data_IF_466657315199
#
_entry.id   IF_466657315199
#
_cell.length_a   1.000
_cell.length_b   1.000
_cell.length_c   1.000
_cell.angle_alpha   90.00
_cell.angle_beta   90.00
_cell.angle_gamma   90.00
#
_symmetry.space_group_name_H-M   'P 1'
#
loop_
_entity.id
_entity.type
_entity.pdbx_description
1 polymer ?
#
# COMPACT_ATOMS: atom_id res chain seq x y z
N UNK A 1 8.30 8.77 11.62
CA UNK A 1 8.23 7.33 11.49
C UNK A 1 9.58 6.90 11.02
N UNK A 2 9.89 5.42 11.58
CA UNK A 2 10.98 4.41 11.20
C UNK A 2 10.31 3.90 10.05
N UNK A 3 11.20 3.57 9.28
CA UNK A 3 10.95 2.83 8.13
C UNK A 3 10.02 1.57 8.33
N UNK A 4 10.58 0.58 9.14
CA UNK A 4 9.88 -0.78 9.52
C UNK A 4 7.98 0.08 9.72
N UNK A 5 7.72 1.36 10.64
CA UNK A 5 6.95 1.57 10.82
C UNK A 5 5.97 2.18 9.46
N UNK A 6 6.52 2.21 8.85
CA UNK A 6 6.20 2.73 7.39
C UNK A 6 5.61 1.84 6.60
N UNK A 7 6.84 0.59 6.51
CA UNK A 7 6.65 -0.42 5.81
C UNK A 7 5.32 -1.07 5.96
N UNK A 8 4.94 -1.42 7.34
CA UNK A 8 3.49 -1.75 8.32
C UNK A 8 2.61 -1.03 7.39
N UNK A 9 2.41 0.11 7.34
CA UNK A 9 1.55 1.27 6.97
C UNK A 9 1.30 1.34 5.22
N UNK A 10 2.35 0.96 4.95
CA UNK A 10 2.48 0.50 3.22
C UNK A 10 1.55 -0.53 2.94
N UNK A 11 1.82 -1.65 3.34
CA UNK A 11 1.12 -3.24 3.56
C UNK A 11 0.01 -2.81 3.75
N UNK A 12 -0.34 -2.18 4.52
CA UNK A 12 -2.07 -2.35 4.67
C UNK A 12 -2.88 -1.42 4.19
N UNK A 13 -1.92 0.00 3.35
CA UNK A 13 -2.64 0.87 2.49
C UNK A 13 -2.57 0.32 1.19
N UNK A 14 -1.99 -0.64 0.41
CA UNK A 14 -2.06 -0.74 -0.48
C UNK A 14 -3.23 -1.70 -1.38
N UNK A 15 -3.43 -2.56 -0.28
CA UNK A 15 -4.80 -3.61 -0.87
C UNK A 15 -6.26 -3.05 -1.07
N UNK A 16 -6.31 -1.67 0.03
CA UNK A 16 -7.19 -0.58 -0.09
C UNK A 16 -7.29 -0.04 -1.66
N UNK A 17 -5.85 0.50 -1.74
CA UNK A 17 -6.09 0.63 -3.07
C UNK A 17 -5.79 0.30 -4.32
N UNK A 18 -6.10 -1.13 -3.80
CA UNK A 18 -6.15 -2.39 -5.47
C UNK A 18 -7.58 -2.19 -5.34
N UNK A 19 -8.34 -2.85 -4.28
CA UNK A 19 -9.79 -2.38 -4.44
C UNK A 19 -10.74 -1.41 -4.47
N UNK A 20 -10.18 -0.46 -3.81
CA UNK A 20 -11.04 0.89 -5.08
C UNK A 20 -10.78 0.94 -6.15
N UNK A 21 -9.39 0.81 -6.96
CA UNK A 21 -9.20 0.63 -8.08
C UNK A 21 -10.35 -0.18 -8.80
N UNK A 22 -10.09 -1.23 -8.62
CA UNK A 22 -11.20 -2.24 -8.80
C UNK A 22 -12.62 -2.03 -9.13
N UNK A 23 -13.23 -1.26 -7.99
CA UNK A 23 -14.13 -0.43 -8.01
C UNK A 23 -14.59 0.42 -8.75
N UNK A 24 -13.82 1.41 -8.86
CA UNK A 24 -13.56 2.89 -9.93
C UNK A 24 -13.76 1.60 -11.50
N UNK A 25 -13.20 0.98 -11.73
CA UNK A 25 -13.20 0.52 -13.07
C UNK A 25 -14.19 -0.06 -13.54
N UNK A 26 -14.81 -1.02 -12.36
CA UNK A 26 -16.59 -1.64 -12.70
C UNK A 26 -17.61 -0.65 -12.90
N UNK A 27 -17.23 0.33 -11.80
CA UNK A 27 -17.80 1.29 -12.10
C UNK A 27 -18.16 2.24 -13.66
N UNK A 28 -16.78 2.61 -14.21
CA UNK A 28 -16.63 3.13 -15.22
C UNK A 28 -16.85 2.34 -16.01
N UNK A 29 -16.94 0.74 -16.39
CA UNK A 29 -17.09 -0.36 -17.37
C UNK A 29 -19.23 -0.36 -17.20
N UNK A 30 -19.25 0.58 -16.26
CA UNK A 30 -21.31 0.28 -16.61
C UNK A 30 -21.75 1.43 -17.44
N UNK A 31 -20.89 2.95 -17.72
CA UNK A 31 -21.01 3.85 -17.84
C UNK A 31 -20.25 3.81 -19.43
N UNK A 32 -21.41 3.20 -20.85
CA UNK A 32 -20.54 3.07 -21.60
C UNK A 32 -19.83 4.27 -22.90
N UNK A 33 -20.07 5.15 -22.03
CA UNK A 33 -19.32 6.64 -22.65
C UNK A 33 -18.29 6.61 -22.17
N UNK A 34 -17.48 5.97 -21.19
CA UNK A 34 -15.85 5.89 -20.72
C UNK A 34 -14.95 4.56 -21.03
N UNK A 35 -15.69 3.78 -22.07
CA UNK A 35 -15.21 2.36 -22.17
C UNK A 35 -13.70 2.71 -22.95
N UNK A 36 -12.94 3.44 -23.40
CA UNK A 36 -11.60 3.93 -23.60
C UNK A 36 -11.06 4.14 -22.04
N UNK A 37 -11.39 4.33 -20.86
CA UNK A 37 -10.64 3.92 -19.74
C UNK A 37 -10.32 3.31 -19.22
N UNK A 38 -11.44 2.23 -19.94
CA UNK A 38 -11.33 0.44 -19.15
C UNK A 38 -10.07 -0.14 -18.97
N UNK A 39 -9.77 -0.46 -20.46
CA UNK A 39 -8.16 -0.75 -20.78
C UNK A 39 -7.22 -0.28 -19.26
N UNK A 40 -6.95 0.72 -19.97
CA UNK A 40 -5.72 1.36 -18.97
C UNK A 40 -6.42 0.98 -17.27
N UNK A 41 -7.27 1.48 -16.89
CA UNK A 41 -7.73 0.96 -15.80
C UNK A 41 -7.59 -0.37 -15.41
N UNK A 42 -7.83 -1.45 -16.19
CA UNK A 42 -7.59 -2.95 -15.69
C UNK A 42 -6.03 -2.72 -16.06
N UNK A 43 -5.39 -2.49 -16.64
CA UNK A 43 -3.88 -2.84 -16.68
C UNK A 43 -3.29 -1.90 -15.69
N UNK A 44 -3.76 -1.05 -15.07
CA UNK A 44 -3.05 -0.43 -13.70
C UNK A 44 -3.34 -1.12 -12.44
N UNK A 45 -5.02 -1.56 -12.22
CA UNK A 45 -5.03 -2.43 -11.59
C UNK A 45 -4.50 -3.78 -11.16
N UNK A 46 -4.11 -4.33 -12.63
CA UNK A 46 -3.23 -5.56 -12.45
C UNK A 46 -1.79 -5.59 -11.71
N UNK A 47 -0.83 -4.03 -12.37
CA UNK A 47 0.04 -3.97 -11.90
C UNK A 47 0.47 -3.67 -10.97
N UNK A 48 -0.69 -2.74 -9.96
CA UNK A 48 -0.92 -2.32 -8.50
C UNK A 48 -0.87 -4.40 -7.55
N UNK A 49 -1.63 -5.04 -8.41
CA UNK A 49 -2.02 -6.03 -7.67
C UNK A 49 -0.57 -7.06 -7.46
N UNK A 50 0.09 -6.67 -8.56
CA UNK A 50 1.79 -7.69 -8.79
C UNK A 50 2.48 -6.79 -7.62
N UNK A 51 2.46 -5.45 -8.03
CA UNK A 51 3.67 -4.77 -7.18
C UNK A 51 3.00 -4.69 -5.34
N UNK A 52 1.90 -5.04 -5.08
CA UNK A 52 1.16 -5.34 -3.79
C UNK A 52 1.95 -6.48 -3.48
N UNK A 53 1.75 -7.80 -4.09
CA UNK A 53 2.44 -9.16 -3.83
C UNK A 53 3.69 -9.03 -3.91
N UNK A 54 4.17 -8.41 -4.11
CA UNK A 54 5.91 -7.63 -4.37
C UNK A 54 6.48 -7.35 -2.83
N UNK A 55 5.50 -6.20 -2.41
CA UNK A 55 5.34 -5.60 -1.32
C UNK A 55 5.59 -6.62 0.06
N UNK A 56 4.37 -7.21 -0.14
CA UNK A 56 4.45 -7.96 0.45
C UNK A 56 5.42 -9.39 1.07
N UNK A 57 5.57 -9.79 -0.02
CA UNK A 57 6.54 -11.14 -0.06
C UNK A 57 8.25 -10.22 0.71
N UNK A 58 8.33 -8.57 0.16
CA UNK A 58 9.10 -8.56 0.81
C UNK A 58 9.51 -7.99 2.43
N UNK A 59 8.30 -7.40 2.61
CA UNK A 59 7.97 -7.62 4.20
C UNK A 59 7.89 -8.70 4.79
N UNK A 60 7.39 -9.95 4.23
CA UNK A 60 7.45 -11.53 4.88
C UNK A 60 9.09 -11.52 4.80
N UNK A 61 10.22 -11.40 3.90
CA UNK A 61 11.35 -11.27 4.33
C UNK A 61 12.04 -10.64 4.92
N UNK A 62 11.70 -9.27 4.99
CA UNK A 62 11.78 -8.55 6.12
C UNK A 62 12.09 -8.46 7.71
N UNK A 63 10.48 -9.50 7.86
CA UNK A 63 10.46 -9.78 9.28
C UNK A 63 11.16 -11.26 9.22
N UNK A 64 11.54 -11.95 8.67
CA UNK A 64 12.73 -13.32 9.17
C UNK A 64 13.72 -12.61 9.40
N UNK A 65 14.25 -13.34 10.27
CA UNK A 65 15.35 -13.03 11.07
C UNK A 65 15.41 -12.04 12.45
N UNK A 66 14.40 -10.72 11.88
CA UNK A 66 13.55 -9.62 13.08
C UNK A 66 12.89 -10.13 14.07
N UNK A 67 11.93 -10.95 13.78
CA UNK A 67 11.07 -11.90 14.52
C UNK A 67 11.31 -13.41 14.36
N UNK A 68 11.37 -14.09 15.91
CA UNK A 68 12.29 -15.27 15.94
C UNK A 68 10.69 -16.32 15.79
N UNK A 69 9.86 -16.12 16.66
CA UNK A 69 8.40 -16.68 16.54
C UNK A 69 7.98 -16.44 14.96
N UNK A 70 7.20 -17.73 14.71
CA UNK A 70 6.53 -17.27 13.68
C UNK A 70 5.11 -16.77 13.53
N UNK A 71 4.57 -17.73 14.60
CA UNK A 71 2.85 -16.36 15.47
C UNK A 71 3.05 -15.18 15.70
N UNK A 72 4.07 -14.43 15.88
CA UNK A 72 4.40 -13.06 16.21
C UNK A 72 4.60 -12.53 15.19
N UNK A 73 5.78 -13.13 14.09
CA UNK A 73 5.43 -12.77 12.52
C UNK A 73 4.48 -12.53 12.09
N UNK A 74 3.68 -13.66 12.00
CA UNK A 74 2.03 -14.08 11.44
C UNK A 74 1.39 -12.56 11.49
N UNK A 75 0.85 -12.23 12.78
CA UNK A 75 0.20 -11.26 13.90
C UNK A 75 0.65 -10.36 13.20
N UNK A 76 2.05 -9.57 12.80
CA UNK A 76 2.65 -8.39 12.36
C UNK A 76 1.74 -8.50 10.75
N UNK A 77 1.87 -9.03 10.03
CA UNK A 77 1.22 -9.50 8.66
C UNK A 77 0.01 -9.40 8.70
N UNK A 78 -0.97 -10.16 9.88
CA UNK A 78 -2.55 -10.06 9.62
C UNK A 78 -2.60 -8.53 10.10
N UNK A 79 -1.83 -7.54 11.24
CA UNK A 79 -2.39 -6.21 11.51
C UNK A 79 -1.26 -5.05 11.16
N UNK A 80 -1.13 -5.42 9.65
CA UNK A 80 0.00 -4.25 9.18
C UNK A 80 -0.41 -3.05 9.68
N UNK A 81 1.08 -2.41 9.90
CA UNK A 81 1.08 -0.81 10.57
C UNK A 81 0.01 -1.08 11.87
N UNK A 82 -0.18 -1.98 12.80
CA UNK A 82 -0.52 -2.11 13.90
C UNK A 82 0.08 -1.54 15.27
N UNK A 83 0.12 -1.79 16.63
CA UNK A 83 1.05 -1.49 17.17
C UNK A 83 2.68 -1.85 17.31
N UNK A 84 2.29 -3.60 16.94
CA UNK A 84 4.35 -4.27 16.83
C UNK A 84 4.61 -3.69 15.87
N UNK A 85 4.25 -2.93 14.86
CA UNK A 85 5.02 -2.53 13.91
C UNK A 85 5.65 -0.78 14.08
N UNK A 86 5.94 -0.76 15.12
CA UNK A 86 6.00 0.62 16.13
C UNK A 86 6.80 0.08 17.25
N UNK A 87 7.03 -1.53 17.62
CA UNK A 87 8.15 -1.92 18.57
C UNK A 87 9.52 -1.50 18.69
N UNK A 88 9.92 -0.64 18.95
CA UNK A 88 11.30 -0.04 19.08
C UNK A 88 13.05 -1.03 19.00
N UNK A 89 12.14 -2.67 19.66
CA UNK A 89 13.21 -3.57 18.93
C UNK A 89 13.60 -4.27 18.11
N UNK A 90 11.90 -4.12 16.89
CA UNK A 90 11.63 -4.63 15.71
C UNK A 90 13.13 -3.25 14.58
N UNK A 91 12.68 -2.03 15.07
CA UNK A 91 13.34 -1.47 14.53
C UNK A 91 14.93 -1.08 15.13
N UNK A 92 15.34 -1.79 16.32
CA UNK A 92 16.92 -1.92 16.74
C UNK A 92 17.33 -2.99 15.75
N UNK A 93 16.65 -3.70 15.45
CA UNK A 93 17.14 -5.22 15.11
C UNK A 93 16.91 -5.27 13.47
N UNK A 94 16.28 -4.42 12.92
CA UNK A 94 16.26 -4.12 11.69
C UNK A 94 17.73 -2.95 11.66
N UNK A 95 17.71 -2.02 12.10
CA UNK A 95 19.18 -1.29 12.32
C UNK A 95 20.73 -2.01 12.36
N UNK A 96 20.47 -2.96 12.78
CA UNK A 96 21.20 -3.85 13.19
C UNK A 96 21.92 -4.97 11.86
N UNK A 97 20.82 -5.40 11.55
CA UNK A 97 20.89 -5.72 10.32
C UNK A 97 20.97 -5.21 8.79
N UNK A 98 20.54 -3.74 8.61
CA UNK A 98 21.31 -3.20 7.53
C UNK A 98 22.51 -2.61 7.59
N UNK A 99 22.69 -2.04 8.96
CA UNK A 99 24.10 -1.57 9.45
C UNK A 99 23.92 -0.18 8.50
N UNK A 100 24.88 -0.25 7.64
CA UNK A 100 25.59 0.98 6.63
C UNK A 100 23.91 1.80 5.76
N UNK A 101 23.46 0.47 5.40
CA UNK A 101 22.15 1.01 3.90
C UNK A 101 20.82 1.40 5.06
N UNK A 102 20.82 1.23 6.41
CA UNK A 102 19.46 1.84 6.88
C UNK A 102 18.91 2.81 6.67
N UNK A 103 19.95 3.93 6.69
CA UNK A 103 19.29 4.85 5.84
C UNK A 103 18.79 5.55 5.02
N UNK A 104 19.35 4.89 3.71
CA UNK A 104 18.91 4.34 2.43
C UNK A 104 17.36 3.61 2.25
N UNK A 105 17.48 2.34 3.50
CA UNK A 105 16.21 1.85 3.63
C UNK A 105 14.87 2.89 3.90
N UNK A 106 14.96 3.81 5.09
CA UNK A 106 14.31 4.75 5.50
C UNK A 106 13.87 5.20 4.51
N UNK A 107 14.67 6.13 3.74
CA UNK A 107 14.86 7.39 2.60
C UNK A 107 13.78 6.56 1.82
N UNK A 108 13.45 5.11 1.01
CA UNK A 108 13.10 4.38 0.32
C UNK A 108 11.32 4.45 0.95
N UNK A 109 11.22 4.33 1.93
CA UNK A 109 10.44 3.43 2.79
C UNK A 109 9.44 4.70 2.70
N UNK A 110 9.61 6.29 2.77
CA UNK A 110 9.66 6.94 2.79
C UNK A 110 8.65 7.86 1.49
N UNK A 111 9.40 7.81 0.77
CA UNK A 111 9.07 8.23 -0.57
C UNK A 111 8.17 7.05 -1.52
N UNK A 112 7.68 5.93 -0.62
CA UNK A 112 7.15 4.95 -1.42
C UNK A 112 6.03 5.69 -0.30
N UNK A 113 6.01 5.46 0.75
CA UNK A 113 4.62 5.95 1.43
C UNK A 113 4.02 7.68 0.85
N UNK A 114 4.76 8.24 0.29
CA UNK A 114 4.46 9.60 -0.28
C UNK A 114 3.86 9.56 -1.26
N UNK A 115 4.17 8.53 -2.20
CA UNK A 115 3.23 8.05 -3.65
C UNK A 115 2.30 7.06 -2.95
N UNK A 116 2.11 6.60 -2.07
CA UNK A 116 0.71 5.33 -1.68
C UNK A 116 -0.17 6.96 -0.97
N UNK A 117 0.17 7.97 -0.38
CA UNK A 117 -0.19 9.13 0.06
C UNK A 117 -0.75 9.81 -0.86
N UNK A 118 -0.10 10.11 -1.83
CA UNK A 118 -0.67 10.70 -3.07
C UNK A 118 -1.87 9.81 -4.06
N UNK A 119 -1.69 8.46 -4.49
CA UNK A 119 -2.85 7.53 -5.26
C UNK A 119 -3.51 7.79 -4.03
N UNK A 120 -4.04 7.73 -2.44
CA UNK A 120 -4.93 7.99 -2.35
C UNK A 120 -6.00 8.99 -2.27
N UNK A 121 -5.14 10.32 -1.89
CA UNK A 121 -5.43 11.60 -2.79
C UNK A 121 -6.30 11.28 -4.12
N UNK A 122 -5.93 11.03 -5.13
CA UNK A 122 -5.96 10.68 -6.36
C UNK A 122 -7.33 10.20 -6.80
N UNK A 123 -7.46 8.97 -5.90
CA UNK A 123 -8.50 8.12 -5.95
C UNK A 123 -10.12 8.90 -4.81
N UNK A 124 -9.71 9.73 -4.24
CA UNK A 124 -11.07 10.51 -3.47
C UNK A 124 -11.77 9.51 -3.19
N UNK A 125 -11.19 8.64 -2.20
CA UNK A 125 -12.15 8.24 -1.19
C UNK A 125 -13.15 9.16 -0.64
N UNK A 126 -14.26 9.48 -1.02
CA UNK A 126 -15.11 10.40 -0.50
C UNK A 126 -15.62 9.16 0.77
N UNK A 127 -15.91 9.55 2.26
CA UNK A 127 -16.18 8.82 2.78
C UNK A 127 -17.86 7.80 2.71
N UNK A 128 -18.32 7.97 1.65
CA UNK A 128 -19.57 7.32 1.53
C UNK A 128 -19.60 6.23 0.48
N UNK A 129 -18.50 5.72 -0.72
CA UNK A 129 -18.30 5.17 -1.43
C UNK A 129 -18.88 5.27 -2.75
N UNK A 130 -19.44 6.13 -3.13
CA UNK A 130 -20.44 6.48 -4.36
C UNK A 130 -18.96 7.71 -4.95
N UNK A 131 -19.30 7.11 -6.14
CA UNK A 131 -18.46 7.18 -7.18
C UNK A 131 -19.18 8.56 -8.30
N UNK A 132 -18.72 9.84 -7.58
CA UNK A 132 -19.27 10.76 -8.89
C UNK A 132 -19.64 10.82 -9.76
N UNK A 133 -21.35 10.05 -10.44
CA UNK A 133 -21.25 10.70 -11.55
C UNK A 133 -21.62 11.32 -11.38
N UNK A 134 -21.44 12.69 -12.53
CA UNK A 134 -21.43 14.02 -12.60
C UNK A 134 -19.94 14.79 -12.06
N UNK A 135 -19.27 14.54 -13.29
CA UNK A 135 -18.57 15.86 -13.88
C UNK A 135 -19.26 16.23 -15.03
N UNK A 136 -20.09 17.57 -13.91
CA UNK A 136 -20.83 18.39 -14.61
C UNK A 136 -19.55 19.21 -15.57
N UNK A 137 -19.73 19.32 -16.88
CA UNK A 137 -18.63 20.10 -17.14
C UNK A 137 -19.44 21.24 -17.76
N UNK A 138 -19.15 22.51 -17.20
CA UNK A 138 -20.02 23.46 -17.49
C UNK A 138 -19.35 24.15 -18.77
N UNK A 139 -20.03 24.24 -19.46
CA UNK A 139 -19.81 24.96 -20.75
C UNK A 139 -18.15 25.88 -21.26
#
# INVERSE_FOLDING_TARGET
MSGIEVAGLVLGALPLIVEALKAYSNGISTIGTYLRYELPLKTLHMDLSVEYTLYQNACERLLEGLVDDNDEREALLQEPGGRAWRNPDLERKLQQRLSKTYSIFNDIMQEIHLAVLKIKELLRFDSDGKVWYFIFIPY
#
